data_IF_868497587217
#
_entry.id   IF_868497587217
#
_cell.length_a   1.000
_cell.length_b   1.000
_cell.length_c   1.000
_cell.angle_alpha   90.00
_cell.angle_beta   90.00
_cell.angle_gamma   90.00
#
_symmetry.space_group_name_H-M   'P 1'
#
loop_
_entity.id
_entity.type
_entity.pdbx_description
1 polymer ?
#
# COMPACT_ATOMS: atom_id res chain seq x y z
N UNK A 1 58.04 43.51 16.38
CA UNK A 1 58.04 43.77 14.97
C UNK A 1 56.82 42.43 14.55
N UNK A 2 55.46 43.19 14.37
CA UNK A 2 54.90 44.00 13.59
C UNK A 2 54.78 43.65 11.93
N UNK A 3 54.11 42.82 11.78
CA UNK A 3 53.26 43.02 10.60
C UNK A 3 52.12 42.38 10.59
N UNK A 4 50.35 42.72 10.45
CA UNK A 4 49.92 43.46 9.79
C UNK A 4 49.75 42.80 8.16
N UNK A 5 48.37 42.47 8.07
CA UNK A 5 48.00 42.45 6.31
C UNK A 5 46.51 42.86 6.51
N UNK A 6 45.81 43.70 6.10
CA UNK A 6 44.96 44.35 5.74
C UNK A 6 44.25 43.82 4.80
N UNK A 7 42.62 43.51 4.67
CA UNK A 7 41.58 43.97 3.88
C UNK A 7 41.58 44.34 2.66
N UNK A 8 40.95 43.68 1.97
CA UNK A 8 40.58 44.35 0.46
C UNK A 8 39.04 43.69 0.27
N UNK A 9 37.98 44.50 0.35
CA UNK A 9 36.92 44.44 -0.37
C UNK A 9 37.02 44.86 -1.77
N UNK A 10 36.18 43.93 -2.56
CA UNK A 10 35.99 44.30 -3.53
C UNK A 10 34.45 43.84 -4.38
N UNK A 11 33.45 44.82 -4.08
CA UNK A 11 32.68 44.94 -5.18
C UNK A 11 32.46 46.47 -5.48
N UNK A 12 32.14 47.13 -6.81
CA UNK A 12 30.77 46.72 -7.07
C UNK A 12 31.24 46.51 -8.96
N UNK A 13 30.21 45.62 -9.78
CA UNK A 13 30.01 46.20 -10.77
C UNK A 13 28.41 45.62 -11.46
N UNK A 14 27.60 46.84 -11.69
CA UNK A 14 26.29 46.80 -12.08
C UNK A 14 26.27 47.01 -13.21
N UNK A 15 26.14 45.90 -14.35
CA UNK A 15 26.22 45.88 -15.61
C UNK A 15 24.77 45.38 -16.38
N UNK A 16 24.35 46.69 -16.59
CA UNK A 16 23.60 46.53 -18.34
C UNK A 16 22.68 45.66 -18.21
N UNK A 17 21.40 45.89 -18.20
CA UNK A 17 20.08 45.52 -18.81
C UNK A 17 19.84 45.83 -20.22
N UNK A 18 19.94 45.04 -21.45
CA UNK A 18 20.06 45.45 -22.84
C UNK A 18 18.35 45.90 -22.96
N UNK A 19 18.09 47.27 -23.58
CA UNK A 19 16.72 47.46 -24.13
C UNK A 19 16.74 46.57 -25.53
N UNK A 20 15.40 46.60 -25.25
CA UNK A 20 14.90 46.14 -27.00
C UNK A 20 14.59 47.02 -27.66
N UNK A 21 15.53 46.74 -29.13
CA UNK A 21 15.55 47.19 -30.26
C UNK A 21 14.15 47.07 -31.23
N UNK A 22 13.59 47.97 -31.67
CA UNK A 22 12.47 47.94 -32.47
C UNK A 22 12.67 47.31 -34.12
N UNK A 23 11.53 46.53 -34.27
CA UNK A 23 11.16 45.49 -35.56
C UNK A 23 11.81 45.79 -36.71
N UNK A 24 12.11 45.83 -37.36
CA UNK A 24 11.67 45.90 -39.13
C UNK A 24 10.59 44.73 -40.33
N UNK A 25 9.62 45.67 -40.33
CA UNK A 25 8.82 45.55 -41.20
C UNK A 25 9.69 45.01 -42.70
N UNK A 26 9.91 43.66 -43.29
CA UNK A 26 9.74 43.64 -44.62
C UNK A 26 9.30 42.01 -45.08
N UNK A 27 8.21 42.09 -45.91
CA UNK A 27 7.61 41.18 -46.86
C UNK A 27 8.31 40.23 -47.04
N UNK A 28 7.77 39.30 -47.05
CA UNK A 28 6.87 38.52 -48.24
C UNK A 28 7.70 37.56 -49.25
N UNK A 29 8.45 36.38 -48.84
CA UNK A 29 8.77 35.35 -49.91
C UNK A 29 8.62 33.82 -49.65
N UNK A 30 7.59 33.04 -49.92
CA UNK A 30 6.80 31.71 -49.88
C UNK A 30 8.33 30.81 -50.16
N UNK A 31 8.40 29.88 -49.57
CA UNK A 31 9.07 28.26 -49.97
C UNK A 31 8.68 27.84 -48.67
N UNK A 32 7.87 26.41 -49.25
CA UNK A 32 7.45 25.41 -48.43
C UNK A 32 8.44 24.60 -48.28
N UNK A 33 9.14 24.21 -47.05
CA UNK A 33 9.57 23.23 -46.56
C UNK A 33 9.37 22.33 -45.50
N UNK A 34 9.59 20.94 -45.29
CA UNK A 34 8.99 19.93 -44.97
C UNK A 34 9.06 19.64 -43.54
N UNK A 35 8.42 20.46 -42.50
CA UNK A 35 8.00 20.45 -40.69
C UNK A 35 8.31 18.85 -40.77
N UNK A 36 9.05 18.39 -40.53
CA UNK A 36 9.28 17.08 -39.45
C UNK A 36 9.57 17.20 -37.90
N UNK A 37 8.52 17.59 -37.73
CA UNK A 37 8.30 16.71 -36.26
C UNK A 37 6.93 17.07 -35.59
N UNK A 38 6.54 15.47 -36.14
CA UNK A 38 4.62 15.42 -35.76
C UNK A 38 5.06 14.45 -34.61
N UNK A 39 4.33 15.01 -33.26
CA UNK A 39 3.71 14.29 -32.76
C UNK A 39 3.14 12.64 -33.30
N UNK A 40 3.13 11.62 -32.75
CA UNK A 40 2.60 10.82 -33.19
C UNK A 40 1.27 11.07 -32.64
N UNK A 41 -0.28 10.94 -33.41
CA UNK A 41 -1.57 11.07 -32.83
C UNK A 41 -1.61 10.38 -31.87
N UNK A 42 -1.78 10.72 -31.26
CA UNK A 42 -2.64 10.17 -29.79
C UNK A 42 -3.70 9.14 -30.26
N UNK A 43 -3.60 8.35 -30.73
CA UNK A 43 -4.65 6.95 -31.02
C UNK A 43 -5.89 7.14 -29.89
N UNK A 44 -6.90 7.81 -30.15
CA UNK A 44 -7.88 7.62 -29.27
C UNK A 44 -8.38 6.01 -28.96
N UNK A 45 -8.38 6.30 -27.88
CA UNK A 45 -8.76 4.53 -26.52
C UNK A 45 -9.89 3.58 -28.18
N UNK A 46 -9.09 2.85 -28.41
CA UNK A 46 -9.94 2.16 -29.58
C UNK A 46 -11.00 1.37 -28.84
N UNK A 47 -12.33 1.89 -29.34
CA UNK A 47 -13.96 1.46 -29.19
C UNK A 47 -13.98 0.57 -28.62
N UNK A 48 -14.47 0.69 -27.14
CA UNK A 48 -14.54 -0.61 -26.54
C UNK A 48 -15.51 -1.42 -27.32
N UNK A 49 -14.55 -2.58 -28.56
CA UNK A 49 -15.49 -3.36 -28.99
C UNK A 49 -16.71 -3.94 -28.37
N UNK A 50 -18.21 -3.63 -28.46
CA UNK A 50 -18.83 -4.44 -28.23
C UNK A 50 -19.11 -5.99 -28.67
N UNK A 51 -18.54 -6.54 -27.67
CA UNK A 51 -18.52 -8.22 -28.16
C UNK A 51 -19.93 -9.19 -27.95
N UNK A 52 -20.39 -8.63 -29.01
CA UNK A 52 -21.52 -9.05 -29.62
C UNK A 52 -21.48 -10.87 -29.73
N UNK A 53 -20.50 -11.62 -29.37
CA UNK A 53 -20.47 -13.06 -29.03
C UNK A 53 -19.62 -13.68 -27.92
N UNK A 54 -19.57 -13.84 -26.70
CA UNK A 54 -18.75 -13.97 -25.79
C UNK A 54 -18.41 -15.25 -26.15
N UNK A 55 -18.71 -16.38 -26.80
CA UNK A 55 -18.10 -17.64 -26.87
C UNK A 55 -17.03 -17.66 -27.63
N UNK A 56 -17.49 -16.09 -28.61
CA UNK A 56 -15.52 -16.09 -29.46
C UNK A 56 -14.98 -15.52 -28.86
N UNK A 57 -15.24 -14.88 -27.43
CA UNK A 57 -13.99 -14.12 -27.24
C UNK A 57 -13.88 -15.32 -26.21
N UNK A 58 -14.31 -15.70 -25.59
CA UNK A 58 -13.83 -16.63 -24.91
C UNK A 58 -12.51 -17.79 -25.40
N UNK A 59 -13.27 -18.03 -26.74
CA UNK A 59 -12.60 -19.18 -27.88
C UNK A 59 -10.68 -18.38 -27.92
N UNK A 60 -10.98 -17.39 -28.15
CA UNK A 60 -9.78 -16.11 -28.57
C UNK A 60 -8.61 -16.05 -27.40
N UNK A 61 -9.56 -16.38 -26.56
CA UNK A 61 -8.77 -15.93 -24.49
C UNK A 61 -8.32 -17.16 -24.47
N UNK A 62 -8.92 -18.50 -24.91
CA UNK A 62 -8.09 -19.40 -24.69
C UNK A 62 -7.09 -20.39 -25.86
N UNK A 63 -7.20 -19.58 -27.14
CA UNK A 63 -6.11 -19.76 -27.87
C UNK A 63 -4.88 -18.62 -27.71
N UNK A 64 -5.53 -17.54 -27.00
CA UNK A 64 -3.86 -16.52 -26.64
C UNK A 64 -3.40 -17.20 -25.40
N UNK A 65 -3.88 -18.19 -24.49
CA UNK A 65 -3.36 -18.68 -23.34
C UNK A 65 -2.49 -19.89 -24.05
N UNK A 66 -3.41 -20.68 -24.22
CA UNK A 66 -2.40 -21.58 -25.26
C UNK A 66 -0.81 -21.41 -25.60
N UNK A 67 -1.17 -20.59 -26.13
CA UNK A 67 0.32 -19.62 -27.32
C UNK A 67 1.18 -19.05 -26.12
N UNK A 68 0.82 -18.55 -25.26
CA UNK A 68 1.38 -17.98 -24.47
C UNK A 68 2.24 -18.56 -23.51
N UNK A 69 1.69 -20.00 -23.18
CA UNK A 69 1.87 -21.46 -22.30
C UNK A 69 2.48 -22.11 -22.77
N UNK A 70 2.68 -22.16 -24.46
CA UNK A 70 4.16 -22.75 -25.23
C UNK A 70 5.13 -22.29 -25.23
N UNK A 71 4.94 -20.41 -25.61
CA UNK A 71 6.20 -20.14 -25.39
C UNK A 71 7.07 -19.78 -23.80
N UNK A 72 6.18 -20.09 -22.69
CA UNK A 72 6.46 -20.37 -21.08
C UNK A 72 7.39 -21.52 -20.90
N UNK A 73 6.61 -22.71 -21.66
CA UNK A 73 6.92 -23.84 -21.10
C UNK A 73 8.55 -24.07 -22.46
N UNK A 74 8.27 -24.02 -23.80
CA UNK A 74 9.98 -23.51 -24.45
C UNK A 74 11.16 -22.97 -23.45
N UNK A 75 10.76 -21.57 -22.95
CA UNK A 75 11.82 -20.89 -22.44
C UNK A 75 12.68 -21.38 -21.15
N UNK A 76 11.40 -22.13 -20.34
CA UNK A 76 11.76 -23.50 -19.13
C UNK A 76 12.98 -24.11 -19.55
N UNK A 77 12.62 -24.85 -20.71
CA UNK A 77 13.14 -25.97 -21.91
C UNK A 77 14.66 -25.73 -22.13
N UNK A 78 14.63 -24.28 -22.52
CA UNK A 78 15.49 -23.45 -22.96
C UNK A 78 16.11 -23.55 -21.83
N UNK A 79 16.01 -22.72 -20.65
CA UNK A 79 17.03 -22.39 -19.12
C UNK A 79 17.06 -23.89 -18.70
N UNK A 80 16.70 -25.01 -18.63
CA UNK A 80 16.95 -26.11 -18.29
C UNK A 80 18.02 -26.84 -18.85
N UNK A 81 18.20 -26.80 -20.43
CA UNK A 81 19.04 -27.08 -21.18
C UNK A 81 20.50 -26.61 -20.80
N UNK A 82 20.27 -25.19 -20.72
CA UNK A 82 21.11 -24.03 -20.40
C UNK A 82 22.16 -24.46 -19.21
N UNK A 83 21.30 -25.03 -18.00
CA UNK A 83 21.71 -25.42 -17.01
C UNK A 83 22.46 -26.87 -17.04
N UNK A 84 21.36 -27.51 -17.67
CA UNK A 84 22.51 -29.06 -18.23
C UNK A 84 23.62 -29.04 -19.08
N UNK A 85 23.70 -28.21 -20.04
CA UNK A 85 25.09 -27.93 -20.85
C UNK A 85 25.86 -27.46 -19.97
N UNK A 86 25.87 -26.14 -19.47
CA UNK A 86 26.74 -25.53 -18.35
C UNK A 86 27.49 -26.76 -17.33
N UNK A 87 26.87 -27.68 -17.09
CA UNK A 87 27.04 -28.58 -15.99
C UNK A 87 28.20 -29.51 -16.42
N UNK A 88 27.93 -29.70 -17.75
CA UNK A 88 28.55 -31.00 -18.37
C UNK A 88 30.24 -30.37 -19.08
N UNK A 89 30.04 -29.02 -19.59
CA UNK A 89 31.32 -28.58 -20.04
C UNK A 89 31.94 -28.18 -18.79
N UNK A 90 31.78 -27.73 -17.69
CA UNK A 90 32.44 -27.61 -16.40
C UNK A 90 32.47 -27.92 -15.43
N UNK A 91 32.94 -29.10 -15.74
CA UNK A 91 32.97 -30.12 -14.20
C UNK A 91 33.93 -30.01 -13.01
N UNK A 92 34.71 -28.73 -12.94
CA UNK A 92 35.46 -28.26 -11.69
C UNK A 92 34.44 -27.27 -11.00
N UNK A 93 33.46 -26.75 -11.21
CA UNK A 93 32.78 -25.59 -10.84
C UNK A 93 31.40 -26.64 -9.70
N UNK A 94 31.69 -28.11 -9.44
CA UNK A 94 30.55 -28.56 -9.34
C UNK A 94 31.01 -28.93 -7.00
N UNK A 95 31.60 -28.28 -6.48
CA UNK A 95 31.78 -27.79 -5.50
C UNK A 95 30.86 -27.34 -4.67
N UNK A 96 29.72 -27.70 -4.60
CA UNK A 96 28.59 -27.65 -3.56
C UNK A 96 28.91 -26.32 -2.93
N UNK A 97 28.41 -25.43 -2.44
CA UNK A 97 28.82 -24.83 -1.44
C UNK A 97 27.77 -25.31 -0.09
N UNK A 98 28.47 -25.92 0.98
CA UNK A 98 28.20 -27.06 2.04
C UNK A 98 26.68 -26.39 2.28
N UNK A 99 25.65 -27.03 2.36
CA UNK A 99 24.36 -25.96 3.21
C UNK A 99 25.08 -25.64 4.26
N UNK A 100 24.31 -24.24 5.00
CA UNK A 100 24.84 -23.99 6.17
C UNK A 100 24.03 -24.65 7.17
N UNK A 101 24.76 -25.50 8.14
CA UNK A 101 24.48 -26.48 9.19
C UNK A 101 23.32 -25.55 10.13
N UNK A 102 21.68 -26.63 9.39
CA UNK A 102 20.80 -25.84 9.79
C UNK A 102 20.95 -26.48 11.56
N UNK A 103 20.30 -25.28 12.38
CA UNK A 103 20.40 -25.64 13.73
C UNK A 103 18.83 -26.83 13.81
N UNK A 104 19.22 -27.54 14.73
CA UNK A 104 18.38 -28.81 14.89
C UNK A 104 17.24 -28.27 15.08
N UNK A 105 16.29 -28.69 13.93
CA UNK A 105 14.80 -28.28 13.91
C UNK A 105 13.78 -28.99 15.28
N UNK A 106 13.92 -28.42 16.09
CA UNK A 106 12.73 -29.06 17.15
C UNK A 106 11.83 -30.01 16.13
N UNK A 107 11.70 -31.11 16.84
CA UNK A 107 10.38 -31.58 16.34
C UNK A 107 9.30 -31.35 15.87
N UNK A 108 8.84 -31.24 14.78
CA UNK A 108 7.55 -30.07 14.57
C UNK A 108 6.16 -31.03 15.33
N UNK A 109 5.75 -29.61 16.21
CA UNK A 109 4.99 -30.13 17.05
C UNK A 109 3.35 -30.76 16.32
N UNK A 110 3.23 -32.21 16.70
CA UNK A 110 2.55 -33.55 15.52
C UNK A 110 1.21 -32.17 15.60
N UNK A 111 0.15 -32.67 15.12
CA UNK A 111 -1.12 -31.54 14.70
C UNK A 111 -1.79 -32.33 16.08
N UNK A 112 -1.71 -33.21 16.67
CA UNK A 112 -2.22 -33.62 17.89
C UNK A 112 -1.82 -32.93 19.04
N UNK A 113 -0.62 -32.41 19.19
CA UNK A 113 -0.44 -31.40 20.33
C UNK A 113 -0.66 -30.17 20.03
N UNK A 114 -1.00 -29.31 19.09
CA UNK A 114 -1.59 -28.12 18.70
C UNK A 114 -3.18 -28.34 18.44
N UNK A 115 -3.99 -29.68 18.62
CA UNK A 115 -5.31 -29.37 18.39
C UNK A 115 -5.39 -29.85 20.16
N UNK A 116 -5.00 -30.98 21.33
CA UNK A 116 -4.86 -30.60 22.26
C UNK A 116 -5.05 -29.21 23.02
N UNK A 117 -3.39 -28.12 22.94
CA UNK A 117 -3.66 -26.96 23.17
C UNK A 117 -5.13 -25.99 23.21
N UNK A 118 -4.96 -26.03 21.83
CA UNK A 118 -6.59 -25.11 21.45
C UNK A 118 -7.76 -25.62 22.26
N UNK A 119 -7.88 -26.92 22.50
CA UNK A 119 -8.54 -27.91 23.32
C UNK A 119 -8.49 -27.04 24.78
N UNK A 120 -8.02 -27.15 25.35
CA UNK A 120 -7.45 -26.57 27.07
C UNK A 120 -7.56 -25.30 26.67
N UNK A 121 -7.39 -24.29 25.37
CA UNK A 121 -7.87 -22.87 25.56
C UNK A 121 -9.08 -22.45 25.95
N UNK A 122 -9.68 -23.60 24.78
CA UNK A 122 -11.38 -23.44 25.17
C UNK A 122 -11.53 -23.66 25.87
N UNK A 123 -11.63 -24.63 26.55
CA UNK A 123 -12.08 -24.99 28.57
C UNK A 123 -12.09 -23.79 29.14
N UNK A 124 -10.82 -23.29 29.04
CA UNK A 124 -10.01 -22.25 30.31
C UNK A 124 -11.09 -20.83 29.86
N UNK A 125 -11.37 -20.43 28.47
CA UNK A 125 -12.11 -19.80 28.58
C UNK A 125 -13.57 -19.91 28.54
N UNK A 126 -14.49 -21.28 28.55
CA UNK A 126 -15.70 -21.12 29.14
C UNK A 126 -15.83 -20.97 31.22
N UNK A 127 -14.28 -21.80 31.40
CA UNK A 127 -14.16 -21.48 33.26
C UNK A 127 -14.47 -19.84 33.46
N UNK A 128 -13.90 -18.88 32.80
CA UNK A 128 -13.66 -17.42 32.71
C UNK A 128 -15.06 -16.83 32.47
N UNK A 129 -15.29 -17.62 31.49
CA UNK A 129 -17.10 -16.64 31.49
C UNK A 129 -18.30 -16.88 32.45
N UNK A 130 -17.96 -17.91 33.09
CA UNK A 130 -18.64 -18.47 34.15
C UNK A 130 -18.79 -17.40 35.79
N UNK A 131 -17.54 -17.13 35.74
CA UNK A 131 -16.54 -16.39 36.94
C UNK A 131 -16.96 -14.80 37.03
N UNK A 132 -17.48 -14.45 35.71
CA UNK A 132 -18.46 -12.89 35.60
C UNK A 132 -19.80 -12.60 35.48
N UNK A 133 -20.32 -14.02 36.05
CA UNK A 133 -21.91 -13.86 36.24
C UNK A 133 -21.82 -13.10 37.77
N UNK A 134 -21.93 -11.68 37.08
CA UNK A 134 -22.67 -10.78 38.26
C UNK A 134 -23.76 -11.27 39.04
N UNK A 135 -23.51 -11.52 40.38
CA UNK A 135 -24.89 -12.08 41.35
C UNK A 135 -25.78 -11.06 40.65
N UNK A 136 -26.56 -11.85 39.91
CA UNK A 136 -28.18 -10.74 39.85
C UNK A 136 -29.10 -11.07 41.65
N UNK A 137 -29.10 -9.19 41.49
CA UNK A 137 -29.38 -8.70 42.78
C UNK A 137 -30.71 -9.23 42.49
N UNK A 138 -31.31 -9.38 44.10
CA UNK A 138 -33.17 -9.92 44.04
C UNK A 138 -33.81 -8.74 43.15
N UNK A 139 -34.43 -8.89 42.44
CA UNK A 139 -35.32 -7.69 42.04
C UNK A 139 -36.53 -7.27 42.45
N UNK A 140 -36.98 -6.33 42.70
CA UNK A 140 -37.98 -5.96 43.47
C UNK A 140 -39.08 -7.01 43.72
N UNK A 141 -39.87 -7.63 44.26
CA UNK A 141 -41.39 -7.81 44.13
C UNK A 141 -42.38 -7.44 43.66
N UNK A 142 -42.17 -7.92 42.18
CA UNK A 142 -43.54 -7.07 41.11
C UNK A 142 -44.88 -7.75 42.03
N UNK A 143 -45.66 -6.37 41.87
CA UNK A 143 -46.99 -6.23 42.15
C UNK A 143 -47.88 -7.51 41.54
N UNK A 144 -48.44 -8.54 41.94
CA UNK A 144 -49.57 -9.51 40.93
C UNK A 144 -50.94 -8.83 40.68
N UNK A 145 -50.44 -7.69 39.61
CA UNK A 145 -51.11 -7.23 39.33
C UNK A 145 -51.61 -7.55 37.60
N UNK A 146 -52.93 -7.81 37.68
CA UNK A 146 -54.03 -8.73 36.22
C UNK A 146 -53.32 -7.83 35.12
N UNK A 147 -52.59 -6.68 34.63
CA UNK A 147 -52.05 -6.65 33.54
C UNK A 147 -50.84 -6.92 32.63
N UNK A 148 -50.15 -7.76 33.27
CA UNK A 148 -49.11 -8.41 32.55
C UNK A 148 -49.22 -8.66 31.38
N UNK A 149 -50.23 -9.47 31.00
CA UNK A 149 -49.76 -9.63 29.44
C UNK A 149 -49.80 -8.50 28.35
N UNK A 150 -49.91 -7.19 28.93
CA UNK A 150 -49.54 -6.35 27.44
C UNK A 150 -48.41 -5.81 27.68
N UNK A 151 -47.42 -5.54 28.86
CA UNK A 151 -46.27 -5.57 29.02
C UNK A 151 -44.76 -6.86 28.35
N UNK A 152 -45.56 -7.77 28.93
CA UNK A 152 -44.58 -8.96 27.92
C UNK A 152 -44.56 -8.42 25.84
N UNK A 153 -45.72 -8.72 25.70
CA UNK A 153 -45.77 -8.31 24.23
C UNK A 153 -44.71 -6.64 23.82
N UNK A 154 -44.71 -5.57 24.31
CA UNK A 154 -44.03 -4.79 24.14
C UNK A 154 -42.88 -5.19 24.49
N UNK A 155 -42.24 -5.40 25.87
CA UNK A 155 -41.01 -6.12 25.41
C UNK A 155 -40.47 -7.22 24.64
N UNK A 156 -41.36 -7.94 24.30
CA UNK A 156 -40.99 -8.61 22.82
C UNK A 156 -40.58 -7.95 21.42
N UNK A 157 -41.56 -7.09 21.56
CA UNK A 157 -41.78 -6.11 20.02
C UNK A 157 -40.27 -5.51 20.34
N UNK A 158 -39.67 -4.84 21.45
CA UNK A 158 -38.63 -4.02 21.77
C UNK A 158 -37.04 -4.87 20.93
N UNK A 159 -37.87 -5.99 21.79
CA UNK A 159 -36.33 -6.92 21.62
C UNK A 159 -36.49 -7.00 19.99
N UNK A 160 -37.14 -7.59 19.01
CA UNK A 160 -36.98 -7.80 18.33
C UNK A 160 -36.75 -6.71 16.79
N UNK A 161 -37.63 -5.41 17.53
CA UNK A 161 -37.12 -4.21 16.54
C UNK A 161 -35.16 -4.08 16.87
N UNK A 162 -35.06 -3.96 18.04
CA UNK A 162 -33.60 -4.24 18.43
C UNK A 162 -32.38 -5.15 17.64
N UNK A 163 -33.13 -6.72 17.56
CA UNK A 163 -32.44 -7.19 17.48
C UNK A 163 -32.27 -7.31 15.58
N UNK A 164 -33.48 -6.84 14.69
CA UNK A 164 -33.50 -6.18 13.73
C UNK A 164 -32.53 -4.92 13.12
N UNK A 165 -32.03 -4.13 13.86
CA UNK A 165 -31.63 -2.96 14.14
C UNK A 165 -30.27 -3.22 14.15
N UNK A 166 -29.77 -4.35 14.81
CA UNK A 166 -28.49 -4.59 15.41
C UNK A 166 -27.99 -5.40 14.05
N UNK A 167 -29.01 -6.88 13.16
CA UNK A 167 -28.98 -7.13 12.01
C UNK A 167 -28.72 -6.39 11.39
N UNK A 168 -29.39 -5.05 10.46
CA UNK A 168 -29.36 -4.24 9.52
C UNK A 168 -27.86 -3.32 9.65
N UNK A 169 -27.26 -3.18 10.61
CA UNK A 169 -26.10 -2.92 10.97
C UNK A 169 -24.81 -3.76 10.71
N UNK A 170 -25.08 -5.20 10.54
CA UNK A 170 -24.01 -5.83 10.88
C UNK A 170 -22.93 -5.31 9.05
N UNK A 171 -21.82 -5.30 9.42
CA UNK A 171 -21.20 -4.74 8.58
C UNK A 171 -20.85 -6.00 7.35
N UNK A 172 -21.50 -5.39 6.17
CA UNK A 172 -21.02 -6.03 4.98
C UNK A 172 -19.62 -6.54 5.30
N UNK A 173 -19.11 -7.90 5.16
CA UNK A 173 -17.77 -7.81 4.21
C UNK A 173 -17.95 -8.45 2.87
N UNK A 174 -17.10 -7.17 2.14
CA UNK A 174 -17.06 -6.89 0.62
C UNK A 174 -15.72 -8.00 0.60
N UNK A 175 -15.38 -8.96 0.57
CA UNK A 175 -14.27 -9.67 -0.59
C UNK A 175 -13.40 -8.72 -1.08
N UNK A 176 -12.68 -8.48 -0.77
CA UNK A 176 -11.57 -7.70 -1.90
C UNK A 176 -10.64 -8.34 -2.53
N UNK A 177 -10.42 -8.11 -4.25
CA UNK A 177 -10.11 -8.77 -5.00
C UNK A 177 -8.28 -9.02 -5.34
N UNK A 178 -7.96 -9.06 -3.83
CA UNK A 178 -6.14 -8.46 -3.62
C UNK A 178 -5.96 -9.43 -2.46
N UNK A 179 -4.85 -10.17 -2.70
CA UNK A 179 -4.27 -11.27 -1.54
C UNK A 179 -3.26 -10.36 -0.60
N UNK A 180 -2.66 -9.69 -1.11
CA UNK A 180 -0.95 -9.09 -0.57
C UNK A 180 -0.80 -7.74 -0.37
N UNK A 181 -2.48 -7.34 0.32
CA UNK A 181 -2.18 -5.32 0.63
C UNK A 181 -1.22 -5.47 1.79
N UNK A 182 0.02 -4.56 1.05
CA UNK A 182 0.96 -3.69 1.77
C UNK A 182 0.68 -2.95 2.48
N UNK A 183 -0.22 -1.78 1.50
CA UNK A 183 -0.48 -0.65 3.01
C UNK A 183 -1.82 -0.06 2.42
N UNK A 184 -2.53 0.83 3.23
CA UNK A 184 -3.67 1.88 2.73
C UNK A 184 -3.68 3.00 3.43
N UNK A 185 -4.36 3.85 2.57
CA UNK A 185 -4.83 5.06 2.82
C UNK A 185 -5.94 5.84 2.71
N UNK A 186 -6.60 6.56 3.62
CA UNK A 186 -7.76 6.80 2.92
C UNK A 186 -7.71 8.70 2.76
N UNK A 187 -7.91 9.07 1.37
CA UNK A 187 -8.08 10.84 1.58
C UNK A 187 -9.22 11.03 0.64
N UNK A 188 -9.63 12.12 0.66
CA UNK A 188 -10.90 12.62 -0.78
C UNK A 188 -12.01 11.83 -0.49
N UNK A 189 -12.51 11.16 0.42
CA UNK A 189 -13.65 10.22 -0.10
C UNK A 189 -13.50 8.46 -0.57
N UNK A 190 -11.81 8.57 -0.89
CA UNK A 190 -11.27 7.50 -1.50
C UNK A 190 -10.61 6.63 -0.78
N UNK A 191 -10.43 5.14 -0.54
CA UNK A 191 -9.35 4.44 0.17
C UNK A 191 -8.62 3.80 -0.97
N UNK A 192 -7.42 4.37 -0.92
CA UNK A 192 -5.93 3.46 -1.79
C UNK A 192 -5.40 2.62 -0.96
N UNK A 193 -5.12 1.03 -2.13
CA UNK A 193 -4.88 0.21 -1.28
C UNK A 193 -3.56 -0.72 -2.25
N UNK A 194 -2.66 -0.58 -1.42
CA UNK A 194 -1.45 -1.07 -2.67
C UNK A 194 -1.21 -2.68 -2.18
N UNK A 195 -1.44 -3.31 -3.32
CA UNK A 195 -1.06 -4.94 -3.13
C UNK A 195 0.37 -4.38 -3.81
N UNK A 196 1.73 -5.01 -3.42
CA UNK A 196 2.52 -5.22 -3.43
C UNK A 196 3.17 -6.27 -4.28
N UNK A 197 2.20 -7.35 -4.30
CA UNK A 197 2.68 -8.50 -5.36
C UNK A 197 2.04 -8.25 -6.81
N UNK A 198 1.00 -7.74 -6.88
CA UNK A 198 0.27 -7.25 -8.34
C UNK A 198 1.36 -5.71 -8.55
N UNK A 199 2.32 -5.03 -7.70
CA UNK A 199 2.61 -3.85 -8.20
C UNK A 199 1.27 -2.96 -8.64
N UNK A 200 0.26 -3.35 -7.86
CA UNK A 200 -0.80 -2.37 -8.20
C UNK A 200 -1.39 -1.72 -7.34
N UNK A 201 -2.13 -0.49 -6.89
CA UNK A 201 -2.98 0.66 -6.40
C UNK A 201 -4.31 0.82 -6.65
N UNK A 202 -5.09 -0.40 -5.67
CA UNK A 202 -6.92 -0.47 -5.88
C UNK A 202 -7.28 0.87 -5.01
N UNK A 203 -8.36 1.72 -6.23
CA UNK A 203 -8.37 3.19 -5.61
C UNK A 203 -9.95 2.62 -5.35
N UNK A 204 -10.60 2.51 -4.33
CA UNK A 204 -11.75 2.62 -3.94
C UNK A 204 -12.72 3.83 -3.59
N UNK A 205 -13.92 3.76 -3.83
CA UNK A 205 -14.66 5.01 -2.63
C UNK A 205 -14.67 4.65 -1.45
N UNK A 206 -14.65 5.34 -0.81
CA UNK A 206 -15.40 5.47 0.86
C UNK A 206 -16.31 5.20 1.27
N UNK A 207 -17.36 4.50 0.53
CA UNK A 207 -19.00 4.14 0.81
C UNK A 207 -18.79 2.68 0.58
N UNK A 208 -20.26 2.35 1.00
CA UNK A 208 -20.63 1.03 1.72
C UNK A 208 -20.37 -0.33 0.53
N UNK A 209 -19.76 -0.71 1.03
CA UNK A 209 -19.10 -2.35 -0.34
C UNK A 209 -17.57 -1.66 -0.95
N UNK A 210 -16.72 -0.32 -0.91
CA UNK A 210 -16.06 0.12 -1.44
C UNK A 210 -15.71 -0.40 -2.55
N UNK A 211 -16.42 -0.30 -3.55
CA UNK A 211 -17.19 -0.19 -4.87
C UNK A 211 -15.35 0.54 -5.75
N UNK A 212 -14.37 -0.08 -6.43
CA UNK A 212 -13.27 -0.09 -7.11
C UNK A 212 -13.25 0.48 -7.96
N UNK A 213 -12.74 2.36 -7.90
CA UNK A 213 -13.43 2.94 -8.62
C UNK A 213 -12.02 2.79 -9.98
N UNK A 214 -10.77 2.49 -9.85
CA UNK A 214 -9.23 2.48 -10.80
C UNK A 214 -8.63 1.57 -10.34
N UNK A 215 -8.03 1.67 -11.05
CA UNK A 215 -6.92 0.04 -10.44
C UNK A 215 -5.47 0.63 -11.31
N UNK A 216 -4.91 1.51 -11.00
CA UNK A 216 -3.23 2.38 -11.50
C UNK A 216 -1.89 1.64 -10.79
N UNK A 217 -1.23 1.89 -11.64
CA UNK A 217 0.21 1.24 -11.69
C UNK A 217 0.75 1.51 -10.47
N UNK A 218 1.49 0.48 -9.59
CA UNK A 218 2.40 1.30 -8.55
C UNK A 218 3.76 0.69 -8.68
N UNK A 219 4.69 0.97 -9.07
CA UNK A 219 5.98 0.56 -9.31
C UNK A 219 6.93 1.04 -8.23
N UNK A 220 6.55 0.01 -7.73
CA UNK A 220 7.63 -0.36 -6.11
C UNK A 220 7.55 -1.80 -5.70
N UNK A 221 8.42 -1.95 -5.34
CA UNK A 221 8.91 -3.47 -5.12
C UNK A 221 8.04 -4.13 -3.50
N UNK A 222 8.31 -3.23 -2.34
CA UNK A 222 7.71 -3.98 -1.78
C UNK A 222 7.00 -2.59 -0.96
N UNK A 223 6.02 -2.04 -1.27
CA UNK A 223 5.35 -0.89 -0.60
C UNK A 223 4.79 -1.47 0.97
N UNK A 224 5.15 -1.07 2.01
CA UNK A 224 4.68 -1.23 3.40
C UNK A 224 3.98 -0.19 4.13
N UNK A 225 4.19 1.00 3.55
CA UNK A 225 3.25 2.45 3.85
C UNK A 225 3.22 3.46 2.68
N UNK A 226 1.98 4.20 2.89
CA UNK A 226 1.39 4.85 2.20
C UNK A 226 0.46 6.23 2.38
N UNK A 227 0.57 6.94 2.01
CA UNK A 227 0.22 8.07 2.58
C UNK A 227 -0.39 9.07 1.31
N UNK A 228 -1.04 9.64 1.07
CA UNK A 228 -2.13 10.38 0.36
C UNK A 228 -1.58 12.43 0.56
N UNK A 229 -1.09 13.29 0.26
CA UNK A 229 -0.72 14.66 0.72
C UNK A 229 -1.76 15.19 -0.84
N UNK A 230 -1.28 16.56 -0.55
CA UNK A 230 -2.40 17.50 -1.71
C UNK A 230 -1.23 17.59 -2.87
N UNK A 231 -0.09 17.42 -3.14
CA UNK A 231 0.32 17.41 -4.24
C UNK A 231 0.78 15.98 -4.57
N UNK A 232 0.36 14.94 -4.08
CA UNK A 232 0.77 13.30 -4.91
C UNK A 232 0.47 12.19 -3.89
N UNK A 233 1.34 11.25 -3.90
CA UNK A 233 1.47 9.97 -3.10
C UNK A 233 2.83 9.78 -2.64
N UNK A 234 2.71 9.54 -1.60
CA UNK A 234 4.27 8.97 -0.87
C UNK A 234 3.98 7.19 -0.38
N UNK A 235 5.16 6.97 -0.58
CA UNK A 235 5.32 5.17 -0.34
C UNK A 235 6.38 4.79 0.20
N UNK A 236 6.57 4.27 1.47
CA UNK A 236 7.67 3.33 1.29
C UNK A 236 7.81 2.17 1.45
N UNK A 237 9.28 1.98 1.11
CA UNK A 237 9.19 0.21 -0.03
C UNK A 237 10.10 -0.58 1.42
N UNK A 238 9.57 -1.09 1.81
CA UNK A 238 9.97 -1.83 3.25
C UNK A 238 11.53 -2.99 3.02
N UNK A 239 11.51 -2.86 1.67
CA UNK A 239 12.83 -3.90 1.27
C UNK A 239 14.19 -2.98 0.85
N UNK A 240 13.88 -1.92 0.01
CA UNK A 240 14.77 -0.87 -0.30
C UNK A 240 15.20 -0.05 0.80
N UNK A 241 14.01 0.48 1.46
CA UNK A 241 14.12 1.46 2.54
C UNK A 241 14.35 3.01 2.20
N UNK A 242 13.64 3.23 1.32
CA UNK A 242 12.95 4.16 0.45
C UNK A 242 11.76 4.99 0.74
N UNK A 243 12.04 5.70 1.20
CA UNK A 243 10.57 7.01 0.85
C UNK A 243 10.52 7.72 -0.18
N UNK A 244 9.48 7.45 -1.07
CA UNK A 244 9.33 7.74 -2.08
C UNK A 244 8.67 8.67 -2.27
N UNK A 245 7.99 10.16 -3.10
CA UNK A 245 7.09 10.78 -3.51
C UNK A 245 6.54 10.87 -5.13
N UNK A 246 5.50 10.62 -5.30
CA UNK A 246 4.94 9.84 -6.54
C UNK A 246 4.18 10.84 -6.97
N UNK A 247 3.99 11.00 -8.31
CA UNK A 247 3.36 12.04 -9.07
C UNK A 247 1.79 10.90 -8.96
N UNK A 248 1.01 12.22 -8.51
CA UNK A 248 -0.62 12.36 -8.98
C UNK A 248 -1.08 12.21 -10.46
N UNK A 249 -0.43 11.20 -11.06
CA UNK A 249 -0.53 10.44 -12.45
C UNK A 249 -1.26 8.65 -11.90
N UNK A 250 -1.64 8.49 -13.06
CA UNK A 250 -2.45 7.03 -12.77
C UNK A 250 -1.05 5.88 -12.92
N UNK A 251 -0.09 6.39 -13.01
CA UNK A 251 1.64 5.07 -13.22
C UNK A 251 2.17 5.70 -12.34
N UNK A 252 1.91 6.91 -11.78
CA UNK A 252 2.57 7.01 -10.18
C UNK A 252 4.06 6.95 -9.86
N UNK A 253 5.01 7.52 -11.06
CA UNK A 253 6.58 7.58 -10.59
C UNK A 253 6.53 8.18 -10.05
N UNK A 254 7.95 7.45 -9.75
CA UNK A 254 8.53 8.28 -8.41
C UNK A 254 9.23 9.35 -8.76
N UNK A 255 9.13 10.80 -8.21
CA UNK A 255 9.44 11.88 -8.10
C UNK A 255 10.80 11.85 -7.99
N UNK A 256 10.38 11.88 -5.98
CA UNK A 256 11.94 12.20 -5.31
C UNK A 256 11.92 10.61 -4.66
N UNK A 257 13.36 10.44 -4.25
CA UNK A 257 13.46 9.09 -3.16
C UNK A 257 14.66 9.58 -2.02
N UNK A 258 13.80 8.84 -0.85
CA UNK A 258 14.79 9.87 -0.05
C UNK A 258 15.09 8.26 0.99
N UNK A 259 16.70 8.08 1.57
CA UNK A 259 16.83 6.59 2.18
C UNK A 259 15.93 7.04 4.02
N UNK A 260 15.10 6.06 4.15
CA UNK A 260 15.08 6.35 5.61
C UNK A 260 15.87 5.83 6.52
N UNK A 261 16.29 6.88 7.66
CA UNK A 261 17.63 6.73 8.38
C UNK A 261 17.97 5.32 9.37
N UNK A 262 16.73 4.51 9.29
CA UNK A 262 17.00 3.59 10.66
C UNK A 262 15.49 2.52 10.00
N UNK A 263 16.23 1.26 9.98
CA UNK A 263 15.66 0.00 9.80
C UNK A 263 14.76 -0.33 8.63
N UNK A 264 14.03 -0.97 9.00
CA UNK A 264 12.83 -1.58 7.31
C UNK A 264 11.89 -0.40 7.86
N UNK A 265 11.15 0.41 7.14
CA UNK A 265 9.27 0.96 7.34
C UNK A 265 8.86 -0.05 7.17
N UNK A 266 7.79 0.22 7.60
CA UNK A 266 5.99 -0.54 7.79
C UNK A 266 5.33 0.23 7.94
N UNK A 267 5.14 1.67 8.03
CA UNK A 267 4.41 2.63 8.10
C UNK A 267 4.86 3.99 7.82
N UNK A 268 3.47 4.84 7.20
CA UNK A 268 3.79 6.23 6.77
C UNK A 268 2.32 6.83 7.05
N UNK A 269 2.70 7.52 7.58
CA UNK A 269 1.50 8.80 7.59
C UNK A 269 1.95 10.45 7.36
N UNK A 270 1.30 11.34 6.79
CA UNK A 270 1.80 12.35 6.79
C UNK A 270 1.00 13.32 7.57
N UNK A 271 1.39 14.27 8.25
CA UNK A 271 0.19 15.51 8.90
C UNK A 271 0.48 16.74 8.48
N UNK A 272 0.32 17.69 9.00
CA UNK A 272 0.48 19.11 8.84
C UNK A 272 1.67 19.14 9.32
N UNK A 273 2.59 18.82 10.24
CA UNK A 273 3.75 18.74 11.24
C UNK A 273 5.13 18.22 10.84
N UNK A 274 4.61 17.10 9.99
CA UNK A 274 5.71 15.90 9.40
C UNK A 274 5.60 15.00 8.87
N UNK A 275 6.34 14.29 8.02
CA UNK A 275 6.07 12.59 8.05
C UNK A 275 6.67 11.98 8.54
N UNK A 276 5.75 10.83 9.42
CA UNK A 276 5.79 10.15 10.45
C UNK A 276 5.74 8.68 9.37
N UNK A 277 7.39 8.10 10.22
CA UNK A 277 7.64 6.67 9.67
C UNK A 277 7.60 5.63 10.75
N UNK A 278 7.03 4.31 10.69
CA UNK A 278 7.38 3.23 11.42
C UNK A 278 8.47 2.56 11.09
N UNK A 279 9.73 2.34 11.88
CA UNK A 279 10.47 1.26 11.70
C UNK A 279 10.72 -0.22 12.29
N UNK A 280 10.57 -1.50 11.93
CA UNK A 280 10.35 -2.32 12.40
C UNK A 280 11.91 -2.94 13.13
N UNK A 281 13.15 -2.38 12.92
CA UNK A 281 13.76 -3.81 13.07
C UNK A 281 14.27 -2.36 14.52
N UNK A 282 14.02 -1.59 14.79
CA UNK A 282 14.43 -0.79 15.91
C UNK A 282 13.33 -0.03 16.99
N UNK A 283 11.88 -0.67 16.58
CA UNK A 283 10.68 -0.41 16.99
C UNK A 283 10.79 0.87 17.73
N UNK A 284 10.95 1.91 16.22
CA UNK A 284 11.00 3.28 16.35
C UNK A 284 10.06 3.70 15.64
N UNK A 285 9.75 4.84 15.60
CA UNK A 285 8.78 5.77 15.21
C UNK A 285 9.70 7.43 15.10
N UNK A 286 9.61 7.67 13.62
CA UNK A 286 10.62 8.90 13.05
C UNK A 286 9.50 9.78 13.06
N UNK A 287 9.80 11.34 12.99
CA UNK A 287 9.58 12.28 12.56
C UNK A 287 10.35 12.91 11.74
N UNK A 288 9.92 13.30 10.27
CA UNK A 288 11.09 13.50 9.34
C UNK A 288 10.10 15.17 8.53
N UNK A 289 10.86 15.96 7.99
CA UNK A 289 10.63 17.25 7.64
C UNK A 289 9.74 17.11 6.03
N UNK A 290 8.63 17.89 5.78
CA UNK A 290 7.95 17.20 4.95
C UNK A 290 8.74 18.00 3.97
N UNK A 291 9.68 19.12 4.01
CA UNK A 291 10.08 20.20 2.92
C UNK A 291 12.12 18.89 2.53
N UNK A 292 12.83 18.33 3.70
CA UNK A 292 13.77 17.44 3.64
C UNK A 292 13.22 16.41 4.05
N UNK A 293 12.89 15.03 3.87
CA UNK A 293 12.39 14.09 4.66
C UNK A 293 13.91 12.93 4.93
N UNK A 294 15.04 13.75 4.54
CA UNK A 294 16.55 13.07 4.97
C UNK A 294 16.83 14.07 6.56
N UNK A 295 15.64 14.75 6.92
CA UNK A 295 16.12 15.79 8.27
C UNK A 295 15.22 14.77 9.04
N UNK A 296 15.43 13.99 10.20
CA UNK A 296 15.05 13.32 11.25
C UNK A 296 14.78 14.02 12.16
N UNK A 297 13.67 15.00 13.06
CA UNK A 297 13.57 15.88 13.86
C UNK A 297 13.01 15.13 14.94
N UNK A 298 12.41 14.10 14.73
CA UNK A 298 11.66 13.03 16.72
C UNK A 298 11.86 12.07 16.04
N UNK A 299 12.38 11.27 17.28
CA UNK A 299 12.37 9.99 17.37
C UNK A 299 12.06 9.34 18.44
N UNK A 300 11.27 8.27 18.75
CA UNK A 300 10.38 7.69 19.73
C UNK A 300 11.01 6.19 19.81
N UNK A 301 11.32 5.62 20.85
CA UNK A 301 11.04 4.06 21.44
C UNK A 301 9.92 3.67 21.28
N UNK A 302 9.19 2.66 20.99
CA UNK A 302 7.73 1.95 21.18
C UNK A 302 7.97 0.94 21.84
N UNK A 303 7.18 0.65 22.64
CA UNK A 303 7.47 -0.55 23.29
C UNK A 303 6.91 -2.15 22.76
N UNK A 304 7.04 -2.12 22.13
CA UNK A 304 6.99 -3.61 20.89
C UNK A 304 7.48 -3.04 19.34
N UNK A 305 6.80 -4.27 18.51
CA UNK A 305 7.38 -4.27 17.08
C UNK A 305 6.34 -3.81 16.53
N UNK A 306 7.01 -2.37 15.36
CA UNK A 306 5.68 -1.69 14.90
C UNK A 306 5.26 -2.69 13.28
N UNK A 307 4.56 -3.52 13.20
CA UNK A 307 3.76 -3.92 12.20
C UNK A 307 3.39 -3.46 10.95
N UNK A 308 2.05 -2.23 11.42
CA UNK A 308 1.32 -1.55 10.47
C UNK A 308 1.76 0.16 11.74
N UNK A 309 1.50 1.04 11.09
CA UNK A 309 0.96 2.43 11.46
C UNK A 309 -0.16 2.61 10.79
N UNK A 310 -1.50 2.33 11.79
CA UNK A 310 -2.91 2.92 11.31
C UNK A 310 -2.94 4.27 12.16
N UNK A 311 -3.24 5.41 11.26
CA UNK A 311 -3.71 6.29 12.13
C UNK A 311 -4.94 7.03 11.81
N UNK A 312 -6.28 7.11 13.01
CA UNK A 312 -7.58 7.50 12.68
C UNK A 312 -7.49 8.75 12.24
N UNK A 313 -7.34 9.22 11.33
CA UNK A 313 -7.59 10.95 11.15
C UNK A 313 -8.67 11.09 11.24
N UNK A 314 -9.31 12.06 12.36
CA UNK A 314 -10.61 12.53 12.85
C UNK A 314 -11.01 13.48 12.07
N UNK A 315 -11.72 13.52 11.03
CA UNK A 315 -12.17 14.86 9.83
C UNK A 315 -12.65 15.61 11.25
N UNK A 316 -11.95 16.61 11.36
CA UNK A 316 -12.82 18.05 11.77
C UNK A 316 -13.37 18.61 11.17
#
# INVERSE_FOLDING_TARGET
MAANDPLRKRKPSDDEEPKPSPAPDAARNGAAGPSANGEPPHEAPAHAEVIEDLDAYQRRIDREWETAKSVYQNRISEIMNEFLKKSLDDPSEGAAPRPPKEPPRGKPDSMETLVARVAEELRAFDGRARRTAVPLLPGPASPAGRGWKRAGWFAAGCAVAAGLFLYMRRPEWTPLPYAHTGAVAVSGGKIYIADWFRKSLYVHAAKKGAPILAVESLPADLVTGLAVAKDGLWAVDGLSRELSRRAPTPDHQSLEKFSVADGRPTGLMIDKDGIWVGGQEGNKLFRMSPEDPSDVRDRYDLPGTVTALQVWQKRI
#
